data_IF_932609916375
#
_entry.id   IF_932609916375
#
_cell.length_a   1.000
_cell.length_b   1.000
_cell.length_c   1.000
_cell.angle_alpha   90.00
_cell.angle_beta   90.00
_cell.angle_gamma   90.00
#
_symmetry.space_group_name_H-M   'P 1'
#
loop_
_entity.id
_entity.type
_entity.pdbx_description
1 polymer ?
#
# COMPACT_ATOMS: atom_id res chain seq x y z
N UNK A 1 -4.41 27.65 0.77
CA UNK A 1 -4.49 27.48 0.83
C UNK A 1 -4.29 26.93 1.48
N UNK A 2 -4.13 26.61 2.14
CA UNK A 2 -4.13 25.48 2.79
C UNK A 2 -4.56 24.83 3.11
N UNK A 3 -3.50 24.39 1.89
CA UNK A 3 -3.86 22.70 1.25
C UNK A 3 -3.54 21.46 2.47
N UNK A 4 -2.74 22.01 3.04
CA UNK A 4 -2.25 21.33 3.90
C UNK A 4 -2.96 21.35 5.37
N UNK A 5 -4.20 21.65 5.61
CA UNK A 5 -5.71 21.70 6.20
C UNK A 5 -6.36 20.26 5.40
N UNK A 6 -6.14 20.21 4.30
CA UNK A 6 -7.09 19.69 3.58
C UNK A 6 -6.45 17.70 3.08
N UNK A 7 -4.73 18.40 4.00
CA UNK A 7 -4.50 16.55 3.81
C UNK A 7 -4.61 16.07 5.09
N UNK A 8 -5.38 15.43 5.19
CA UNK A 8 -5.93 14.78 6.59
C UNK A 8 -5.34 13.41 6.76
N UNK A 9 -4.40 13.58 7.90
CA UNK A 9 -3.86 12.47 8.33
C UNK A 9 -4.21 11.82 9.18
N UNK A 10 -5.08 10.43 8.91
CA UNK A 10 -5.41 9.96 9.55
C UNK A 10 -4.91 8.57 10.12
N UNK A 11 -4.32 8.71 10.88
CA UNK A 11 -3.46 7.56 11.56
C UNK A 11 -4.34 6.23 12.01
N UNK A 12 -3.90 5.51 10.99
CA UNK A 12 -4.84 3.93 11.65
C UNK A 12 -4.40 3.15 12.44
N UNK A 13 -4.63 2.74 13.68
CA UNK A 13 -3.43 1.97 14.23
C UNK A 13 -4.58 0.64 14.11
N UNK A 14 -4.02 -0.18 13.53
CA UNK A 14 -4.04 -1.70 13.52
C UNK A 14 -4.17 -2.20 14.77
N UNK A 15 -5.18 -2.74 15.22
CA UNK A 15 -4.89 -3.78 16.94
C UNK A 15 -4.53 -5.15 15.69
N UNK A 16 -4.74 -5.60 14.77
CA UNK A 16 -4.48 -6.73 14.24
C UNK A 16 -3.21 -7.38 14.46
N UNK A 17 -3.10 -8.40 14.78
CA UNK A 17 -2.02 -9.14 15.14
C UNK A 17 -1.71 -10.07 14.35
N UNK A 18 -2.26 -10.41 13.10
CA UNK A 18 -1.82 -11.08 11.99
C UNK A 18 -0.23 -10.85 11.95
N UNK A 19 0.63 -11.94 12.07
CA UNK A 19 1.74 -11.92 11.44
C UNK A 19 1.83 -12.10 10.50
N UNK A 20 0.90 -12.77 9.57
CA UNK A 20 1.57 -12.74 7.80
C UNK A 20 0.89 -11.65 6.78
N UNK A 21 0.35 -10.92 7.45
CA UNK A 21 -0.43 -9.84 6.60
C UNK A 21 0.17 -8.21 6.81
N UNK A 22 0.00 -7.29 6.08
CA UNK A 22 1.03 -6.46 6.10
C UNK A 22 -0.19 -5.10 6.73
N UNK A 23 -0.08 -4.75 7.69
CA UNK A 23 -0.81 -3.41 7.83
C UNK A 23 -0.99 -2.01 7.80
N UNK A 24 -1.78 -1.53 7.81
CA UNK A 24 -1.73 -0.32 7.51
C UNK A 24 -1.21 0.62 9.18
N UNK A 25 -0.11 1.11 8.27
CA UNK A 25 0.31 2.46 9.23
C UNK A 25 -0.28 3.69 9.42
N UNK A 26 -0.37 4.13 7.94
CA UNK A 26 -0.75 5.41 7.67
C UNK A 26 -1.83 6.07 6.88
N UNK A 27 -3.20 6.79 6.78
CA UNK A 27 -4.09 6.67 6.01
C UNK A 27 -4.81 8.24 5.46
N UNK A 28 -4.00 8.64 4.64
CA UNK A 28 -4.08 10.10 4.07
C UNK A 28 -5.56 10.13 2.96
N UNK A 29 -6.42 10.61 3.52
CA UNK A 29 -7.72 11.40 1.99
C UNK A 29 -7.08 12.18 1.43
N UNK A 30 -6.93 11.89 -0.12
CA UNK A 30 -7.04 13.05 -0.99
C UNK A 30 -7.91 13.08 -1.38
N UNK A 31 -7.82 14.42 -2.41
CA UNK A 31 -8.85 15.19 -3.84
C UNK A 31 -10.23 14.88 -2.92
N UNK A 32 -10.48 15.69 -1.81
CA UNK A 32 -11.77 15.81 -1.25
C UNK A 32 -12.52 14.30 -1.00
N UNK A 33 -11.43 13.33 -0.59
CA UNK A 33 -11.59 11.88 -0.14
C UNK A 33 -12.18 10.80 -1.18
N UNK A 34 -11.82 11.33 -2.83
CA UNK A 34 -11.70 10.67 -4.06
C UNK A 34 -10.48 9.45 -4.36
N UNK A 35 -9.40 9.89 -3.09
CA UNK A 35 -8.82 8.77 -3.65
C UNK A 35 -7.80 8.75 -2.13
N UNK A 36 -7.33 7.82 -1.72
CA UNK A 36 -6.30 7.53 -0.35
C UNK A 36 -5.07 7.25 -0.78
N UNK A 37 -4.24 7.66 0.42
CA UNK A 37 -2.63 6.92 -0.20
C UNK A 37 -2.46 6.60 1.31
N UNK A 38 -2.10 5.03 1.62
CA UNK A 38 -1.89 4.14 2.93
C UNK A 38 -0.39 4.10 2.48
N UNK A 39 -0.09 4.07 3.78
CA UNK A 39 1.18 3.37 4.13
C UNK A 39 1.32 2.08 5.04
N UNK A 40 1.20 1.13 4.26
CA UNK A 40 1.70 -0.22 4.81
C UNK A 40 2.52 -0.63 5.06
N UNK A 41 3.26 -1.60 6.19
CA UNK A 41 4.60 -2.09 6.51
C UNK A 41 4.06 -3.13 6.60
N UNK A 42 5.57 -3.72 5.40
CA UNK A 42 5.63 -4.92 4.92
C UNK A 42 5.54 -5.93 5.99
N UNK A 43 5.31 -7.53 6.44
CA UNK A 43 5.84 -8.13 7.41
C UNK A 43 6.00 -9.22 6.17
N UNK A 44 6.90 -10.11 7.18
CA UNK A 44 7.67 -10.75 6.48
C UNK A 44 7.05 -12.14 6.32
N UNK A 45 5.98 -12.27 6.51
CA UNK A 45 4.97 -13.37 6.01
C UNK A 45 4.35 -13.17 4.56
N UNK A 46 4.38 -11.66 4.09
CA UNK A 46 3.32 -11.30 3.55
C UNK A 46 4.25 -12.13 1.60
N UNK A 47 3.49 -12.14 1.04
CA UNK A 47 3.37 -13.48 -0.55
C UNK A 47 3.58 -12.45 -1.13
N UNK A 48 3.46 -10.91 -1.51
CA UNK A 48 4.38 -9.95 -2.35
C UNK A 48 5.30 -10.01 -2.07
N UNK A 49 6.09 -10.12 -1.23
CA UNK A 49 7.81 -10.67 -0.81
C UNK A 49 8.64 -10.98 -2.09
N UNK A 50 9.30 -10.55 -2.54
CA UNK A 50 10.42 -10.68 -3.75
C UNK A 50 10.08 -11.21 -5.20
N UNK A 51 8.74 -10.93 -4.88
CA UNK A 51 7.97 -10.87 -6.48
C UNK A 51 8.49 -9.37 -7.00
N UNK A 52 8.96 -9.57 -8.77
CA UNK A 52 8.40 -8.16 -9.30
C UNK A 52 7.79 -7.34 -9.47
N UNK A 53 7.76 -6.17 -9.57
CA UNK A 53 6.37 -5.70 -9.17
C UNK A 53 5.12 -5.69 -10.58
N UNK A 54 6.32 -6.43 -11.53
CA UNK A 54 5.48 -6.05 -13.01
C UNK A 54 5.09 -7.00 -12.92
N UNK A 55 5.22 -7.94 -12.12
CA UNK A 55 4.66 -9.67 -11.89
C UNK A 55 2.97 -9.78 -11.35
N UNK A 56 3.01 -8.69 -10.50
CA UNK A 56 2.21 -8.66 -9.23
C UNK A 56 0.97 -8.00 -10.23
N UNK A 57 -0.42 -8.84 -10.04
CA UNK A 57 -1.57 -8.33 -10.49
C UNK A 57 -2.66 -6.92 -9.91
N UNK A 58 -1.81 -5.80 -9.81
CA UNK A 58 -2.75 -5.24 -8.83
C UNK A 58 -4.29 -4.56 -9.91
N UNK A 59 -4.83 -4.01 -8.87
CA UNK A 59 -6.12 -3.56 -9.12
C UNK A 59 -6.48 -2.23 -9.59
N UNK A 60 -7.24 -2.06 -10.55
CA UNK A 60 -7.04 -1.31 -11.21
C UNK A 60 -7.55 -0.15 -10.39
N UNK A 61 -7.00 1.57 -10.57
CA UNK A 61 -7.22 2.72 -10.02
C UNK A 61 -6.24 2.63 -9.05
N UNK A 62 -5.03 1.61 -8.62
CA UNK A 62 -4.27 1.68 -8.10
C UNK A 62 -2.51 1.50 -8.52
N UNK A 63 -1.73 2.51 -7.39
CA UNK A 63 -0.78 2.28 -7.92
C UNK A 63 0.21 2.48 -6.55
N UNK A 64 1.36 2.09 -7.03
CA UNK A 64 2.56 2.28 -5.85
C UNK A 64 3.62 3.21 -5.87
N UNK A 65 3.13 4.01 -5.24
CA UNK A 65 3.95 5.48 -5.47
C UNK A 65 5.31 5.31 -4.53
N UNK A 66 6.00 4.71 -3.90
CA UNK A 66 7.28 4.52 -3.35
C UNK A 66 7.07 3.36 -2.48
N UNK A 67 8.46 3.34 -2.33
CA UNK A 67 9.02 2.16 -1.06
C UNK A 67 10.05 2.63 0.08
N UNK A 68 9.93 2.83 1.20
CA UNK A 68 10.84 3.38 2.02
C UNK A 68 11.44 1.77 2.37
N UNK A 69 12.94 1.83 2.44
CA UNK A 69 13.50 0.53 2.85
C UNK A 69 15.00 1.42 3.20
N UNK A 70 15.29 1.44 4.94
CA UNK A 70 16.65 1.72 5.17
C UNK A 70 16.47 3.27 4.96
N UNK A 71 15.50 3.76 5.55
CA UNK A 71 15.74 5.09 5.42
C UNK A 71 15.79 5.96 4.05
N UNK A 72 15.63 5.21 3.08
CA UNK A 72 15.73 5.47 2.01
C UNK A 72 14.26 5.61 0.91
N UNK A 73 14.02 6.45 0.14
CA UNK A 73 12.64 6.33 -1.04
C UNK A 73 13.21 5.73 -2.60
N UNK A 74 12.72 5.00 -2.48
CA UNK A 74 12.58 4.43 -3.67
C UNK A 74 11.44 4.15 -4.78
N UNK A 75 11.50 5.25 -5.99
CA UNK A 75 10.51 5.44 -6.99
C UNK A 75 10.96 3.92 -7.35
N UNK A 76 9.27 3.00 -7.30
CA UNK A 76 9.64 1.24 -7.96
C UNK A 76 9.65 1.92 -9.57
N UNK A 77 10.07 0.36 -9.97
CA UNK A 77 9.99 0.01 -11.42
C UNK A 77 10.00 -1.32 -11.57
N UNK A 78 8.94 -1.54 -12.40
CA UNK A 78 8.62 -2.72 -12.34
C UNK A 78 9.51 -4.05 -12.04
N UNK A 79 10.80 -3.78 -11.97
CA UNK A 79 11.96 -5.06 -11.80
C UNK A 79 12.24 -5.08 -9.89
N UNK A 80 11.64 -3.77 -9.41
CA UNK A 80 12.12 -3.98 -8.09
C UNK A 80 11.15 -4.39 -7.19
N UNK A 81 11.10 -5.29 -6.11
CA UNK A 81 10.80 -5.90 -5.37
C UNK A 81 9.99 -5.39 -3.88
N UNK A 82 9.02 -6.34 -3.11
CA UNK A 82 8.86 -5.37 -1.83
C UNK A 82 9.57 -6.51 -1.17
N UNK A 83 10.29 -6.08 -0.15
CA UNK A 83 10.93 -7.04 1.00
C UNK A 83 10.05 -6.64 2.08
N UNK A 84 10.76 -7.58 3.32
CA UNK A 84 9.68 -6.99 4.53
C UNK A 84 10.33 -5.95 5.50
N UNK A 85 9.95 -6.09 5.76
CA UNK A 85 10.45 -4.30 6.60
C UNK A 85 9.81 -3.32 5.94
N UNK A 86 9.64 -3.61 4.77
CA UNK A 86 9.59 -1.49 3.94
C UNK A 86 8.52 -1.23 4.28
N UNK A 87 8.25 -0.06 3.90
CA UNK A 87 7.02 0.70 3.68
C UNK A 87 6.77 1.19 2.45
N UNK A 88 5.38 0.50 1.96
CA UNK A 88 5.09 1.00 0.91
C UNK A 88 3.93 2.17 0.81
N UNK A 89 3.97 2.53 -0.42
CA UNK A 89 2.89 3.45 -0.30
C UNK A 89 1.88 3.32 -1.15
N UNK A 90 0.80 3.03 -1.31
CA UNK A 90 -0.26 2.94 -2.32
C UNK A 90 -1.27 3.93 -2.48
N UNK A 91 -1.52 4.59 -3.68
CA UNK A 91 -2.46 5.80 -3.83
C UNK A 91 -3.40 4.90 -4.56
N UNK A 92 -5.12 5.07 -4.11
CA UNK A 92 -5.64 4.20 -4.50
C UNK A 92 -6.86 5.08 -5.10
N UNK A 93 -7.81 5.10 -5.88
CA UNK A 93 -9.42 5.44 -6.02
C UNK A 93 -10.36 4.50 -5.55
N UNK A 94 -9.75 3.46 -5.00
CA UNK A 94 -11.00 2.47 -4.43
C UNK A 94 -10.75 1.98 -3.04
N UNK A 95 -11.71 2.08 -2.38
CA UNK A 95 -11.89 1.76 -1.11
C UNK A 95 -11.90 0.28 -1.11
N UNK A 96 -11.61 -0.35 0.51
CA UNK A 96 -11.36 -1.65 1.07
C UNK A 96 -9.97 -1.92 1.42
N UNK A 97 -9.35 -1.24 0.90
CA UNK A 97 -7.67 -1.49 1.19
C UNK A 97 -7.60 -1.69 2.24
N UNK A 98 -7.41 -3.21 3.26
CA UNK A 98 -7.15 -3.46 4.65
C UNK A 98 -5.75 -3.37 5.23
N UNK A 99 -5.25 -4.34 4.47
CA UNK A 99 -3.91 -4.73 4.46
C UNK A 99 -3.06 -4.72 2.97
N UNK A 100 -1.97 -4.68 2.69
CA UNK A 100 -0.99 -4.44 1.42
C UNK A 100 -1.57 -5.51 0.48
N UNK A 101 -1.48 -6.89 1.02
CA UNK A 101 -2.06 -8.09 0.04
C UNK A 101 -3.35 -7.48 -0.93
N UNK A 102 -4.14 -6.72 -0.05
CA UNK A 102 -5.91 -6.52 -0.60
C UNK A 102 -5.27 -5.79 -2.09
N UNK A 103 -4.11 -5.01 -2.41
CA UNK A 103 -3.82 -4.69 -3.56
C UNK A 103 -3.89 -5.63 -4.73
N UNK A 104 -3.49 -6.78 -4.55
CA UNK A 104 -3.96 -7.69 -5.89
C UNK A 104 -5.44 -7.80 -6.08
N UNK A 105 -5.17 -7.65 -7.75
CA UNK A 105 -6.47 -7.86 -8.19
C UNK A 105 -6.85 -9.22 -8.06
N UNK A 106 -8.13 -9.70 -7.70
CA UNK A 106 -9.20 -10.46 -7.69
C UNK A 106 -8.89 -11.32 -8.93
N UNK A 107 -8.79 -12.62 -9.21
CA UNK A 107 -8.67 -13.38 -10.40
C UNK A 107 -10.54 -13.41 -10.77
N UNK A 108 -10.77 -13.34 -11.73
CA UNK A 108 -11.97 -13.82 -11.92
C UNK A 108 -12.40 -15.10 -11.66
N UNK A 109 -13.00 -15.49 -11.06
CA UNK A 109 -13.33 -16.82 -10.59
C UNK A 109 -12.47 -17.03 -9.05
N UNK A 110 -12.09 -16.35 -9.11
CA UNK A 110 -11.52 -17.20 -8.25
C UNK A 110 -11.23 -16.95 -7.34
N UNK A 111 -11.77 -16.73 -7.13
CA UNK A 111 -12.42 -16.39 -6.82
C UNK A 111 -12.30 -16.92 -5.77
#
# INVERSE_FOLDING_TARGET
>A
RNSASNLICRYVRAMQNSESSSQIETLYKLVGGKAEALEFRVSEGSKLCGVPLQELRLRENLLIGCIGRGGKIIIPSGQDTIEPGDSVIVVTCSAGLGKLEDILARGPGHE
#
